data_IF_877549857968
#
_entry.id   IF_877549857968
#
_cell.length_a   1.000
_cell.length_b   1.000
_cell.length_c   1.000
_cell.angle_alpha   90.00
_cell.angle_beta   90.00
_cell.angle_gamma   90.00
#
_symmetry.space_group_name_H-M   'P 1'
#
loop_
_entity.id
_entity.type
_entity.pdbx_description
1 polymer ?
#
# COMPACT_ATOMS: atom_id res chain seq x y z
N UNK A 1 -14.95 24.32 19.71
CA UNK A 1 -13.45 24.25 19.12
C UNK A 1 -13.06 23.32 19.12
N UNK A 2 -13.08 22.31 20.40
CA UNK A 2 -12.34 20.95 20.45
C UNK A 2 -12.70 20.29 19.25
N UNK A 3 -13.99 20.17 18.50
CA UNK A 3 -14.67 19.00 18.05
C UNK A 3 -14.46 19.28 16.42
N UNK A 4 -13.86 20.80 15.91
CA UNK A 4 -13.38 21.07 14.44
C UNK A 4 -11.87 20.71 14.51
N UNK A 5 -11.28 20.63 15.47
CA UNK A 5 -9.58 20.16 15.51
C UNK A 5 -9.89 18.93 15.45
N UNK A 6 -10.16 17.91 16.44
CA UNK A 6 -10.22 16.78 16.52
C UNK A 6 -11.17 15.79 14.98
N UNK A 7 -12.10 16.75 14.63
CA UNK A 7 -12.45 16.13 13.24
C UNK A 7 -11.38 16.31 12.03
N UNK A 8 -10.83 17.56 12.48
CA UNK A 8 -9.67 18.36 11.15
C UNK A 8 -8.65 16.89 11.98
N UNK A 9 -7.87 16.36 12.57
CA UNK A 9 -6.83 15.36 12.90
C UNK A 9 -7.56 14.36 12.02
N UNK A 10 -8.83 13.73 12.45
CA UNK A 10 -9.21 12.29 11.90
C UNK A 10 -9.09 12.31 10.47
N UNK A 11 -9.21 13.69 9.62
CA UNK A 11 -9.63 13.78 8.13
C UNK A 11 -8.21 13.67 7.78
N UNK A 12 -7.15 14.71 8.13
CA UNK A 12 -5.91 14.53 7.60
C UNK A 12 -5.39 13.60 7.70
N UNK A 13 -5.10 12.73 8.98
CA UNK A 13 -4.52 11.28 8.96
C UNK A 13 -5.40 10.60 8.16
N UNK A 14 -6.49 10.55 7.70
CA UNK A 14 -7.08 9.63 6.96
C UNK A 14 -6.82 9.95 5.40
N UNK A 15 -6.62 11.11 4.83
CA UNK A 15 -6.04 11.81 3.39
C UNK A 15 -4.78 11.58 3.34
N UNK A 16 -3.43 11.38 4.56
CA UNK A 16 -2.44 11.32 3.85
C UNK A 16 -2.36 9.45 4.05
N UNK A 17 -3.01 9.12 4.78
CA UNK A 17 -3.26 7.41 4.77
C UNK A 17 -3.79 6.59 3.46
N UNK A 18 -4.73 7.41 3.04
CA UNK A 18 -4.62 7.03 1.65
C UNK A 18 -3.87 7.51 0.48
N UNK A 19 -2.95 8.41 0.37
CA UNK A 19 -2.00 8.93 -0.44
C UNK A 19 -1.21 7.39 -0.99
N UNK A 20 -1.48 7.11 -2.65
CA UNK A 20 -0.60 6.13 -3.06
C UNK A 20 0.52 6.16 -2.89
N UNK A 21 1.37 7.12 -3.04
CA UNK A 21 2.88 7.67 -3.02
C UNK A 21 3.58 7.05 -1.48
N UNK A 22 2.98 7.54 -0.44
CA UNK A 22 3.11 7.36 1.14
C UNK A 22 2.88 5.60 1.15
N UNK A 23 1.74 5.00 0.95
CA UNK A 23 1.77 3.83 0.82
C UNK A 23 2.55 2.96 0.23
N UNK A 24 2.85 3.22 -1.20
CA UNK A 24 3.93 2.78 -1.59
C UNK A 24 5.43 2.41 -1.04
N UNK A 25 5.66 3.87 -0.74
CA UNK A 25 6.83 4.18 -0.02
C UNK A 25 7.38 3.24 1.33
N UNK A 26 5.83 3.00 2.14
CA UNK A 26 5.93 1.96 2.95
C UNK A 26 5.59 0.84 2.53
N UNK A 27 5.09 0.30 2.12
CA UNK A 27 5.14 -0.93 1.27
C UNK A 27 6.33 -1.85 0.96
N UNK A 28 7.23 -1.05 -0.01
CA UNK A 28 8.30 -1.25 -1.16
C UNK A 28 9.60 -1.12 0.12
N UNK A 29 9.60 -0.76 1.07
CA UNK A 29 10.57 -0.29 2.28
C UNK A 29 11.44 0.75 2.19
N UNK A 30 10.95 1.77 0.91
CA UNK A 30 12.03 2.67 0.91
C UNK A 30 12.49 3.64 1.92
N UNK A 31 11.74 3.66 3.18
CA UNK A 31 11.74 4.64 4.22
C UNK A 31 13.00 3.49 5.22
N UNK A 32 13.32 2.26 4.99
CA UNK A 32 13.98 1.29 5.52
C UNK A 32 13.27 0.71 6.62
N UNK A 33 14.00 -0.29 7.75
CA UNK A 33 12.79 -1.03 8.92
C UNK A 33 12.23 0.03 9.42
N UNK A 34 12.62 1.10 9.54
CA UNK A 34 11.36 1.67 10.29
C UNK A 34 10.46 2.97 9.27
N UNK A 35 10.03 2.58 8.34
CA UNK A 35 9.38 2.77 7.48
C UNK A 35 7.81 2.89 7.91
N UNK A 36 6.74 2.54 8.86
CA UNK A 36 6.31 2.49 9.16
C UNK A 36 5.57 3.57 10.36
N UNK A 37 7.17 3.34 11.05
CA UNK A 37 7.21 4.80 12.25
C UNK A 37 7.33 6.37 11.58
N UNK A 38 7.99 6.29 10.23
CA UNK A 38 8.56 7.52 9.53
C UNK A 38 7.30 7.54 8.82
N UNK A 39 5.96 6.96 8.10
CA UNK A 39 4.24 7.11 8.15
C UNK A 39 4.02 7.73 9.41
N UNK A 40 3.82 7.71 10.49
CA UNK A 40 3.28 7.72 11.91
C UNK A 40 3.48 9.26 12.12
N UNK A 41 4.89 9.59 11.90
CA UNK A 41 5.78 10.98 11.98
C UNK A 41 5.27 11.66 11.06
N UNK A 42 5.10 11.62 9.90
CA UNK A 42 4.60 12.53 8.74
C UNK A 42 3.83 12.83 8.90
N UNK A 43 2.55 11.52 9.30
CA UNK A 43 1.06 11.91 9.78
C UNK A 43 0.90 13.02 10.76
N UNK A 44 1.84 13.00 12.13
CA UNK A 44 1.30 13.55 12.55
C UNK A 44 2.39 14.96 12.63
N UNK A 45 3.26 15.01 11.90
CA UNK A 45 3.82 16.58 11.65
C UNK A 45 3.13 17.13 10.51
N UNK A 46 2.64 16.77 9.57
CA UNK A 46 1.63 17.57 8.73
C UNK A 46 -0.03 17.99 9.74
N UNK A 47 -0.50 16.91 10.11
CA UNK A 47 -1.34 17.38 11.09
C UNK A 47 -1.10 19.05 12.17
N UNK A 48 -0.10 18.49 12.89
CA UNK A 48 0.29 19.81 13.78
C UNK A 48 0.75 21.52 12.90
N UNK A 49 2.03 21.00 11.68
CA UNK A 49 1.88 21.96 11.18
C UNK A 49 0.56 22.53 10.46
N UNK A 50 -0.61 21.75 10.34
CA UNK A 50 -1.97 22.23 9.99
C UNK A 50 -2.15 23.41 10.70
N UNK A 51 -2.40 22.22 12.05
CA UNK A 51 -3.06 23.28 12.95
C UNK A 51 -2.10 24.43 13.96
N UNK A 52 -1.07 24.73 13.42
CA UNK A 52 -0.24 25.42 13.76
C UNK A 52 -0.14 27.13 12.83
N UNK A 53 -0.91 26.97 12.33
CA UNK A 53 -1.07 28.07 10.63
C UNK A 53 -2.29 27.96 11.03
N UNK A 54 -2.96 29.70 11.31
CA UNK A 54 -4.04 30.54 11.14
C UNK A 54 -4.78 30.49 9.70
N UNK A 55 -3.58 30.58 8.77
CA UNK A 55 -3.95 30.51 7.71
C UNK A 55 -2.77 29.45 6.73
N UNK A 56 -3.28 28.58 6.30
CA UNK A 56 -2.44 27.65 5.57
C UNK A 56 -2.89 27.87 4.11
N UNK A 57 -1.37 27.84 2.95
CA UNK A 57 -1.62 27.92 1.70
C UNK A 57 -1.27 26.84 1.27
N UNK A 58 -1.67 26.50 -0.36
CA UNK A 58 -1.73 24.89 -1.30
C UNK A 58 0.05 24.55 -0.77
N UNK A 59 0.89 25.21 -1.75
CA UNK A 59 2.17 25.73 -1.58
C UNK A 59 3.41 25.44 -0.34
N UNK A 60 2.58 25.64 0.68
CA UNK A 60 3.16 25.46 2.57
C UNK A 60 3.33 24.30 2.31
N UNK A 61 1.86 23.76 2.01
CA UNK A 61 1.97 22.54 2.38
C UNK A 61 2.17 20.77 1.18
N UNK A 62 2.46 21.62 -0.17
CA UNK A 62 3.23 20.75 -1.06
C UNK A 62 5.00 20.98 -0.56
N UNK A 63 5.31 21.74 0.05
CA UNK A 63 6.57 21.82 -0.12
C UNK A 63 7.00 20.78 1.06
N UNK A 64 6.31 21.06 2.01
CA UNK A 64 6.46 19.87 3.40
C UNK A 64 6.17 18.69 3.11
N UNK A 65 5.35 18.35 1.85
CA UNK A 65 4.55 17.34 1.51
C UNK A 65 6.06 16.48 0.69
N UNK A 66 6.56 17.10 -0.61
CA UNK A 66 7.83 16.97 -0.95
C UNK A 66 8.64 16.27 -0.43
N UNK A 67 9.37 17.39 0.70
CA UNK A 67 10.38 17.14 1.56
C UNK A 67 10.20 16.21 2.42
N UNK A 68 9.15 15.84 3.01
CA UNK A 68 9.22 14.54 3.89
C UNK A 68 9.19 13.60 2.81
N UNK A 69 8.56 13.19 1.81
CA UNK A 69 8.86 12.21 0.69
C UNK A 69 10.17 11.99 0.35
N UNK A 70 10.72 13.12 0.10
CA UNK A 70 12.16 12.64 -0.07
C UNK A 70 13.15 12.66 1.27
N UNK A 71 12.63 13.07 1.86
CA UNK A 71 14.14 13.28 2.91
C UNK A 71 13.69 11.67 3.72
N UNK A 72 12.11 11.16 4.11
CA UNK A 72 12.08 9.83 4.92
C UNK A 72 12.11 8.68 4.01
N UNK A 73 11.49 8.55 2.82
CA UNK A 73 11.41 7.54 1.81
C UNK A 73 12.01 7.76 0.63
N UNK A 74 13.39 8.87 0.35
CA UNK A 74 13.50 8.69 -0.85
C UNK A 74 13.11 8.64 -2.12
N UNK A 75 11.99 9.51 -2.07
CA UNK A 75 10.74 9.32 -3.17
C UNK A 75 10.66 10.72 -4.23
N UNK A 76 11.01 10.28 -5.22
CA UNK A 76 10.74 11.93 -6.09
C UNK A 76 9.44 11.68 -6.14
N UNK A 77 7.98 12.56 -6.15
CA UNK A 77 6.91 12.85 -6.56
C UNK A 77 6.84 13.51 -7.98
N UNK A 78 6.28 12.71 -9.14
CA UNK A 78 6.67 13.71 -10.69
C UNK A 78 5.11 13.80 -11.15
N UNK A 79 4.09 13.14 -10.14
CA UNK A 79 2.46 13.14 -10.37
C UNK A 79 1.86 14.31 -10.24
N UNK A 80 1.95 14.73 -9.29
CA UNK A 80 2.05 16.16 -8.75
C UNK A 80 0.68 15.94 -7.84
N UNK A 81 0.64 14.76 -6.95
CA UNK A 81 -0.19 14.02 -6.09
C UNK A 81 -0.06 14.91 -4.75
N UNK A 82 0.89 15.41 -4.21
CA UNK A 82 1.22 15.91 -3.15
C UNK A 82 0.29 17.30 -3.14
N UNK A 83 0.47 17.82 -4.56
CA UNK A 83 -0.11 19.03 -4.46
C UNK A 83 -1.46 18.98 -4.64
N UNK A 84 -2.27 17.97 -5.20
CA UNK A 84 -3.39 17.19 -4.80
C UNK A 84 -3.96 16.95 -3.56
N UNK A 85 -3.05 16.32 -2.41
CA UNK A 85 -3.35 16.04 -1.22
C UNK A 85 -3.19 17.70 -0.05
N UNK A 86 -1.95 18.39 -0.96
CA UNK A 86 -2.29 19.75 -0.11
C UNK A 86 -3.35 20.54 -0.39
N UNK A 87 -4.23 20.53 -1.96
CA UNK A 87 -5.27 21.65 -1.76
C UNK A 87 -6.58 20.60 -0.69
N UNK A 88 -6.33 19.86 -0.85
CA UNK A 88 -7.61 19.03 -0.08
C UNK A 88 -7.21 18.92 1.47
N UNK A 89 -6.16 18.83 2.07
CA UNK A 89 -6.16 19.63 3.54
C UNK A 89 -6.13 21.16 3.72
N UNK A 90 -5.82 22.25 2.42
CA UNK A 90 -5.88 23.74 2.91
C UNK A 90 -7.67 23.74 2.84
N UNK A 91 -8.37 22.79 2.11
CA UNK A 91 -10.06 22.87 2.26
C UNK A 91 -10.06 22.42 3.28
N UNK A 92 -9.94 21.27 3.61
CA UNK A 92 -10.44 20.73 4.93
C UNK A 92 -9.70 21.78 5.66
N UNK A 93 -9.08 22.46 5.97
CA UNK A 93 -8.10 23.40 7.06
C UNK A 93 -9.55 24.85 7.09
N UNK A 94 -10.00 24.93 6.34
CA UNK A 94 -10.55 26.39 5.87
C UNK A 94 -12.10 26.35 5.80
N UNK A 95 -12.44 24.86 5.94
CA UNK A 95 -14.20 24.32 6.29
C UNK A 95 -14.26 24.33 8.03
N UNK A 96 -13.01 23.35 8.45
CA UNK A 96 -13.18 23.24 10.27
C UNK A 96 -12.82 24.64 10.24
N UNK A 97 -12.04 25.47 10.02
CA UNK A 97 -11.66 26.86 10.52
C UNK A 97 -13.39 28.02 11.01
N UNK A 98 -14.17 27.27 9.73
CA UNK A 98 -15.56 27.99 9.82
C UNK A 98 -16.43 27.12 10.55
N UNK A 99 -15.82 26.25 11.06
CA UNK A 99 -16.59 25.83 12.38
C UNK A 99 -17.72 24.61 11.22
N UNK A 100 -17.56 24.45 9.58
CA UNK A 100 -17.84 23.21 9.22
C UNK A 100 -17.18 21.93 9.20
N UNK A 101 -17.79 20.73 9.51
CA UNK A 101 -16.75 19.65 9.85
C UNK A 101 -17.53 18.62 8.84
N UNK A 102 -19.35 18.99 7.99
CA UNK A 102 -19.07 18.14 7.27
C UNK A 102 -18.26 17.91 6.11
N UNK A 103 -17.08 18.61 4.97
CA UNK A 103 -16.55 17.89 4.51
C UNK A 103 -15.48 17.07 5.66
N UNK A 104 -15.14 17.31 6.51
CA UNK A 104 -14.39 16.17 7.12
C UNK A 104 -14.70 15.04 6.98
N UNK A 105 -15.93 15.00 7.35
CA UNK A 105 -16.69 13.97 7.94
C UNK A 105 -17.27 12.91 6.51
N UNK A 106 -17.27 13.14 5.57
CA UNK A 106 -17.20 13.12 4.06
C UNK A 106 -16.46 12.82 3.68
N UNK A 107 -15.66 13.71 3.60
CA UNK A 107 -13.61 12.71 3.27
C UNK A 107 -13.48 11.34 4.37
N UNK A 108 -13.75 11.61 5.42
CA UNK A 108 -13.58 9.86 6.21
C UNK A 108 -14.53 8.61 5.60
N UNK A 109 -15.62 8.93 5.31
CA UNK A 109 -16.92 8.32 4.59
C UNK A 109 -16.67 7.73 3.50
N UNK A 110 -15.75 8.55 2.53
CA UNK A 110 -15.38 8.10 1.53
C UNK A 110 -14.36 7.20 1.26
N UNK A 111 -13.29 8.11 2.40
CA UNK A 111 -11.71 6.92 2.10
C UNK A 111 -11.80 5.66 3.00
N UNK A 112 -12.70 5.81 4.06
CA UNK A 112 -12.52 4.59 5.06
C UNK A 112 -14.05 3.59 4.07
N UNK A 113 -14.40 3.87 3.24
CA UNK A 113 -15.31 2.74 2.07
C UNK A 113 -14.33 2.07 0.71
N UNK A 114 -13.14 3.22 0.63
CA UNK A 114 -11.93 2.89 0.19
C UNK A 114 -10.45 1.63 0.93
N UNK A 115 -11.61 0.89 1.38
CA UNK A 115 -10.72 0.05 2.18
C UNK A 115 -9.19 -0.87 0.89
N UNK A 116 -7.99 -0.49 1.42
CA UNK A 116 -6.86 -1.08 0.67
C UNK A 116 -6.84 -2.32 0.45
N UNK A 117 -7.70 -3.16 0.98
CA UNK A 117 -7.97 -4.44 1.23
C UNK A 117 -8.08 -5.08 -0.26
N UNK A 118 -8.72 -4.12 -1.48
CA UNK A 118 -8.86 -4.23 -2.56
C UNK A 118 -7.87 -4.13 -3.55
N UNK A 119 -6.99 -3.39 -3.58
CA UNK A 119 -5.94 -3.27 -3.97
C UNK A 119 -4.99 -4.35 -3.87
N UNK A 120 -5.08 -4.74 -2.83
CA UNK A 120 -3.64 -6.04 -3.26
C UNK A 120 -4.01 -6.95 -3.97
N UNK A 121 -3.58 -7.06 -4.67
CA UNK A 121 -3.55 -8.01 -6.37
C UNK A 121 -2.71 -9.40 -5.44
N UNK A 122 -3.49 -10.14 -5.08
CA UNK A 122 -2.73 -11.42 -4.31
C UNK A 122 -2.35 -11.59 -6.53
N UNK A 123 -1.13 -11.64 -6.66
CA UNK A 123 -0.36 -12.76 -7.04
C UNK A 123 -0.91 -14.03 -7.09
N UNK A 124 -1.98 -14.77 -7.36
CA UNK A 124 -2.44 -15.75 -7.09
C UNK A 124 -3.02 -16.47 -8.39
N UNK A 125 -1.97 -16.59 -9.52
CA UNK A 125 -2.32 -17.66 -10.49
C UNK A 125 -2.93 -19.31 -10.08
N UNK A 126 -4.13 -19.09 -9.53
CA UNK A 126 -4.84 -20.52 -9.46
C UNK A 126 -5.51 -20.58 -10.55
N UNK A 127 -4.99 -20.83 -11.53
CA UNK A 127 -5.01 -22.27 -13.03
C UNK A 127 -7.05 -22.41 -12.60
N UNK A 128 -7.97 -21.61 -12.95
CA UNK A 128 -9.31 -21.87 -13.31
C UNK A 128 -9.70 -23.15 -13.97
N UNK A 129 -9.62 -24.07 -13.56
CA UNK A 129 -10.08 -25.45 -13.95
C UNK A 129 -11.58 -25.63 -13.60
N UNK A 130 -12.41 -25.47 -14.13
CA UNK A 130 -14.04 -25.65 -13.77
C UNK A 130 -14.25 -26.96 -14.02
N UNK A 131 -14.42 -27.68 -13.43
CA UNK A 131 -15.19 -29.51 -13.64
C UNK A 131 -15.85 -29.60 -12.55
N UNK A 132 -16.82 -30.17 -12.78
CA UNK A 132 -18.30 -30.07 -12.05
C UNK A 132 -18.52 -31.25 -11.08
N UNK A 133 -19.51 -31.61 -10.51
CA UNK A 133 -20.42 -32.37 -9.56
C UNK A 133 -19.67 -33.46 -8.89
N UNK A 134 -19.91 -33.58 -7.58
CA UNK A 134 -20.66 -34.86 -6.61
C UNK A 134 -20.19 -36.28 -7.07
N UNK A 135 -19.90 -36.81 -5.89
CA UNK A 135 -20.24 -38.37 -5.62
C UNK A 135 -19.83 -38.48 -3.86
N UNK A 136 -20.38 -39.06 -3.40
CA UNK A 136 -20.28 -39.47 -1.21
C UNK A 136 -19.65 -40.83 -2.15
N UNK A 137 -18.91 -41.17 -0.74
CA UNK A 137 -19.10 -42.91 -0.65
C UNK A 137 -17.90 -42.77 0.48
N UNK A 138 -17.98 -43.16 1.61
CA UNK A 138 -17.67 -43.99 3.04
C UNK A 138 -17.11 -45.04 2.96
N UNK A 139 -15.94 -45.39 2.67
CA UNK A 139 -15.17 -46.67 3.82
C UNK A 139 -14.16 -46.67 4.49
N UNK A 140 -13.94 -47.50 5.41
CA UNK A 140 -12.91 -47.60 6.82
C UNK A 140 -12.15 -48.87 6.42
N UNK A 141 -11.01 -48.23 6.74
CA UNK A 141 -9.80 -49.69 7.35
C UNK A 141 -8.74 -48.96 7.71
N UNK A 142 -8.38 -49.77 8.82
CA UNK A 142 -7.37 -50.20 9.84
C UNK A 142 -5.77 -50.05 8.75
N UNK A 143 -4.64 -49.78 9.12
CA UNK A 143 -3.21 -50.28 8.93
C UNK A 143 -2.18 -49.72 8.87
N UNK A 144 -1.47 -49.33 10.62
CA UNK A 144 0.45 -49.53 9.88
C UNK A 144 0.61 -50.89 9.78
N UNK A 145 2.40 -50.58 10.06
CA UNK A 145 3.73 -50.10 9.41
C UNK A 145 4.58 -51.14 8.84
N UNK A 146 5.73 -50.02 7.81
CA UNK A 146 6.53 -50.42 8.25
C UNK A 146 7.73 -50.07 6.89
N UNK A 147 9.14 -49.97 7.45
CA UNK A 147 10.31 -49.70 6.91
C UNK A 147 10.99 -50.94 5.74
N UNK A 148 11.73 -50.07 5.29
CA UNK A 148 12.43 -50.62 4.05
C UNK A 148 13.64 -49.76 3.30
N UNK A 149 14.85 -49.65 3.65
CA UNK A 149 16.15 -49.27 3.18
C UNK A 149 16.23 -49.27 1.80
N UNK A 150 16.51 -48.85 0.63
CA UNK A 150 17.94 -49.29 -0.20
C UNK A 150 18.28 -48.39 -0.57
N UNK A 151 19.58 -47.71 -1.24
CA UNK A 151 20.05 -47.11 -2.43
C UNK A 151 20.45 -47.36 -3.63
N UNK A 152 20.27 -46.13 -4.81
CA UNK A 152 20.93 -46.23 -5.42
C UNK A 152 20.10 -45.24 -6.85
N UNK A 153 21.09 -43.96 -6.72
CA UNK A 153 21.95 -43.24 -7.86
C UNK A 153 20.43 -43.81 -9.13
N UNK A 154 20.53 -42.48 -9.83
CA UNK A 154 20.83 -41.56 -11.31
C UNK A 154 19.58 -40.52 -11.87
N UNK A 155 20.42 -39.55 -12.41
CA UNK A 155 20.00 -38.89 -13.00
C UNK A 155 18.92 -37.43 -13.07
N UNK A 156 19.65 -36.45 -13.12
CA UNK A 156 19.14 -35.44 -13.14
C UNK A 156 18.89 -35.00 -14.65
N UNK A 157 17.44 -34.18 -14.89
CA UNK A 157 17.05 -33.60 -15.59
C UNK A 157 16.52 -32.31 -15.60
N UNK A 158 17.35 -31.28 -15.38
CA UNK A 158 17.27 -30.31 -15.60
C UNK A 158 16.69 -29.79 -17.32
N UNK A 159 15.70 -29.37 -16.98
CA UNK A 159 15.06 -28.62 -18.45
C UNK A 159 15.18 -27.26 -18.29
N UNK A 160 16.38 -26.81 -18.94
CA UNK A 160 16.56 -25.61 -19.59
C UNK A 160 15.77 -25.26 -20.31
N UNK A 161 15.35 -24.23 -20.66
CA UNK A 161 14.41 -23.57 -21.90
C UNK A 161 15.83 -22.87 -22.88
N UNK A 162 15.57 -23.48 -24.08
CA UNK A 162 16.98 -22.77 -24.87
C UNK A 162 16.35 -21.59 -25.32
N UNK A 163 17.88 -20.81 -24.74
CA UNK A 163 17.98 -19.70 -24.53
C UNK A 163 19.10 -19.50 -25.68
N UNK A 164 18.71 -17.94 -26.75
CA UNK A 164 19.37 -17.70 -27.74
C UNK A 164 20.33 -16.22 -27.39
N UNK A 165 21.63 -16.13 -26.79
CA UNK A 165 21.91 -15.26 -26.74
C UNK A 165 21.85 -13.99 -27.90
N UNK A 166 21.78 -13.14 -27.99
CA UNK A 166 21.82 -12.15 -28.84
C UNK A 166 23.34 -11.10 -28.94
N UNK A 167 24.16 -10.71 -29.53
CA UNK A 167 24.77 -9.79 -29.79
C UNK A 167 24.34 -8.35 -28.84
N UNK A 168 23.57 -8.62 -28.75
CA UNK A 168 23.18 -6.92 -27.81
C UNK A 168 22.85 -7.45 -26.49
N UNK A 169 22.96 -8.18 -25.90
CA UNK A 169 23.10 -8.81 -24.84
C UNK A 169 21.34 -9.21 -24.06
N UNK A 170 20.46 -8.87 -24.79
CA UNK A 170 19.33 -9.43 -24.04
C UNK A 170 18.92 -10.62 -24.86
N UNK A 171 18.73 -11.92 -23.93
CA UNK A 171 18.14 -13.40 -24.11
C UNK A 171 16.59 -13.33 -24.62
N UNK A 172 16.69 -13.73 -26.02
CA UNK A 172 15.10 -14.42 -26.44
C UNK A 172 14.83 -15.92 -25.90
N UNK A 173 13.68 -15.99 -25.41
CA UNK A 173 13.00 -17.05 -24.89
C UNK A 173 12.61 -17.90 -25.85
N UNK A 174 12.50 -19.27 -25.90
CA UNK A 174 11.64 -19.87 -27.17
C UNK A 174 11.04 -20.94 -26.35
#
# INVERSE_FOLDING_TARGET
>A
MGDAVEAFTVACRTVISCWTALNLAVENGWGGDNSQEKRSDLMQLVTDFCLSKKELYTDEVEDLLFERMQSLFFVDIEDESEVEIARILVQLHNSCSKGDVSFAQELCQKLTKCDSSLCRLKDSVVEASSDESDDMEEVDAEGKPKQGNTHDSRITRNRQPKTEQLEDGWTKVL
#
